data_IF_422829494792
#
_entry.id   IF_422829494792
#
_cell.length_a   1.000
_cell.length_b   1.000
_cell.length_c   1.000
_cell.angle_alpha   90.00
_cell.angle_beta   90.00
_cell.angle_gamma   90.00
#
_symmetry.space_group_name_H-M   'P 1'
#
loop_
_entity.id
_entity.type
_entity.pdbx_description
1 polymer ?
#
# COMPACT_ATOMS: atom_id res chain seq x y z
N UNK A 1 -6.18 7.56 -24.14
CA UNK A 1 -5.81 6.27 -23.25
C UNK A 1 -5.56 6.93 -21.89
N UNK A 2 -6.26 5.74 -20.89
CA UNK A 2 -6.14 5.75 -19.42
C UNK A 2 -4.16 5.60 -18.76
N UNK A 3 -3.75 6.36 -18.20
CA UNK A 3 -2.67 6.42 -17.30
C UNK A 3 -2.63 5.73 -16.07
N UNK A 4 -1.48 5.09 -15.12
CA UNK A 4 -1.43 4.99 -14.21
C UNK A 4 -1.70 6.15 -13.21
N UNK A 5 -1.78 7.26 -13.85
CA UNK A 5 -1.62 8.50 -12.68
C UNK A 5 -3.33 8.45 -12.77
N UNK A 6 -4.09 8.63 -13.95
CA UNK A 6 -5.41 8.72 -14.30
C UNK A 6 -6.27 7.49 -13.63
N UNK A 7 -5.96 6.88 -13.38
CA UNK A 7 -6.45 5.45 -12.49
C UNK A 7 -6.03 5.91 -11.49
N UNK A 8 -5.02 6.19 -10.57
CA UNK A 8 -4.82 6.36 -9.40
C UNK A 8 -5.56 7.63 -8.98
N UNK A 9 -5.87 8.28 -9.52
CA UNK A 9 -6.50 9.38 -9.28
C UNK A 9 -8.21 9.12 -9.32
N UNK A 10 -8.66 8.65 -10.23
CA UNK A 10 -10.20 8.28 -10.14
C UNK A 10 -10.61 7.40 -8.91
N UNK A 11 -9.85 6.59 -8.43
CA UNK A 11 -9.76 6.06 -7.03
C UNK A 11 -9.69 6.58 -6.28
N UNK A 12 -8.79 7.74 -5.78
CA UNK A 12 -8.42 8.63 -4.83
C UNK A 12 -9.64 9.28 -4.52
N UNK A 13 -10.55 10.14 -5.85
CA UNK A 13 -11.55 10.84 -5.40
C UNK A 13 -12.49 9.67 -4.82
N UNK A 14 -13.10 8.60 -5.73
CA UNK A 14 -13.61 8.00 -4.92
C UNK A 14 -13.64 7.80 -3.58
N UNK A 15 -12.54 7.35 -3.41
CA UNK A 15 -11.96 6.58 -1.36
C UNK A 15 -12.57 8.45 -1.08
N UNK A 16 -12.16 9.34 -1.25
CA UNK A 16 -12.88 10.82 -0.64
C UNK A 16 -13.78 10.92 -0.82
N UNK A 17 -14.83 10.76 -1.94
CA UNK A 17 -15.79 10.76 -1.66
C UNK A 17 -17.05 9.49 -1.05
N UNK A 18 -16.53 8.94 -1.02
CA UNK A 18 -17.29 7.20 -0.29
C UNK A 18 -16.69 7.43 0.93
N UNK A 19 -16.15 7.65 2.04
CA UNK A 19 -15.24 7.99 3.15
C UNK A 19 -14.35 6.36 3.46
N UNK A 20 -13.47 6.07 2.22
CA UNK A 20 -12.66 5.79 2.12
C UNK A 20 -12.95 4.07 1.66
N UNK A 21 -14.54 4.24 1.23
CA UNK A 21 -14.94 2.93 -0.01
C UNK A 21 -14.75 2.95 -1.44
N UNK A 22 -14.06 2.12 -1.84
CA UNK A 22 -14.16 1.96 -3.36
C UNK A 22 -14.47 1.04 -3.94
N UNK A 23 -15.20 1.26 -5.32
CA UNK A 23 -15.94 -0.20 -5.92
C UNK A 23 -15.17 -0.98 -6.99
N UNK A 24 -15.78 -1.43 -7.61
CA UNK A 24 -15.01 -2.06 -9.14
C UNK A 24 -14.33 -3.38 -8.41
N UNK A 25 -12.90 -3.38 -9.19
CA UNK A 25 -11.78 -4.24 -8.63
C UNK A 25 -11.71 -4.59 -7.11
N UNK A 26 -12.18 -3.51 -6.44
CA UNK A 26 -11.44 -3.35 -4.98
C UNK A 26 -12.54 -3.54 -3.53
N UNK A 27 -13.48 -3.73 -4.55
CA UNK A 27 -15.28 -3.38 -3.99
C UNK A 27 -15.00 -4.41 -2.43
N UNK A 28 -15.53 -3.78 -1.65
CA UNK A 28 -14.96 -4.87 -0.26
C UNK A 28 -13.53 -4.54 -0.03
N UNK A 29 -12.53 -4.48 -0.19
CA UNK A 29 -11.39 -4.51 0.00
C UNK A 29 -10.97 -3.35 1.20
N UNK A 30 -10.16 -3.48 2.12
CA UNK A 30 -9.82 -2.42 2.70
C UNK A 30 -8.60 -1.76 1.63
N UNK A 31 -9.01 -0.23 1.87
CA UNK A 31 -8.15 0.32 1.18
C UNK A 31 -7.92 1.94 2.19
N UNK A 32 -6.61 2.36 1.70
CA UNK A 32 -5.66 3.43 2.16
C UNK A 32 -5.11 4.38 0.99
N UNK A 33 -5.01 5.54 1.39
CA UNK A 33 -4.35 6.49 0.70
C UNK A 33 -3.31 6.83 1.22
N UNK A 34 -1.85 6.48 0.64
CA UNK A 34 -0.37 6.78 1.25
C UNK A 34 0.28 8.11 0.58
N UNK A 35 0.19 9.27 1.17
CA UNK A 35 1.36 10.22 0.74
C UNK A 35 2.81 9.93 1.28
N UNK A 36 3.15 9.73 0.26
CA UNK A 36 5.09 9.49 0.49
C UNK A 36 5.46 10.92 -0.35
N UNK A 37 6.74 10.71 0.16
CA UNK A 37 7.93 11.93 -0.79
C UNK A 37 8.88 11.37 -1.15
N UNK A 38 8.77 11.53 -2.50
CA UNK A 38 9.68 10.97 -3.70
C UNK A 38 11.23 11.23 -3.34
N UNK A 39 11.63 9.49 -3.26
CA UNK A 39 13.20 9.86 -2.70
C UNK A 39 14.41 10.71 -3.56
N UNK A 40 13.61 11.02 -5.18
CA UNK A 40 14.68 11.81 -5.90
C UNK A 40 14.30 13.05 -5.80
N UNK A 41 12.92 13.47 -6.42
CA UNK A 41 12.15 14.22 -6.13
C UNK A 41 12.14 15.72 -5.19
N UNK A 42 12.05 14.82 -3.95
CA UNK A 42 10.97 14.97 -2.68
C UNK A 42 10.09 15.87 -3.34
N UNK A 43 9.06 15.34 -4.19
CA UNK A 43 7.82 15.59 -3.75
C UNK A 43 6.84 14.16 -3.72
N UNK A 44 5.44 15.12 -2.82
CA UNK A 44 4.53 14.39 -2.07
C UNK A 44 3.48 13.61 -3.65
N UNK A 45 3.88 12.03 -3.29
CA UNK A 45 2.67 11.72 -3.95
C UNK A 45 1.45 11.09 -3.20
N UNK A 46 0.65 10.68 -3.92
CA UNK A 46 -0.35 9.85 -3.17
C UNK A 46 -1.17 8.89 -4.08
N UNK A 47 -0.58 7.38 -3.41
CA UNK A 47 -1.67 5.96 -3.77
C UNK A 47 -2.04 5.14 -2.89
N UNK A 48 -3.41 4.89 -3.82
CA UNK A 48 -4.59 4.33 -3.11
C UNK A 48 -3.72 2.64 -3.33
N UNK A 49 -4.19 2.30 -2.22
CA UNK A 49 -3.17 0.55 -1.51
C UNK A 49 -4.23 -0.21 -0.29
N UNK A 50 -4.40 -1.16 -1.17
CA UNK A 50 -5.12 -2.10 -0.32
C UNK A 50 -4.27 -2.59 1.30
N UNK A 51 -4.62 -2.88 1.91
CA UNK A 51 -3.86 -2.48 3.75
C UNK A 51 -4.50 -3.91 4.16
N UNK A 52 -3.61 -4.26 5.38
CA UNK A 52 -3.90 -5.53 6.53
C UNK A 52 -3.94 -4.69 7.56
N UNK A 53 -5.08 -4.62 8.33
CA UNK A 53 -4.80 -4.25 9.48
C UNK A 53 -4.21 -5.25 10.57
N UNK A 54 -3.19 -4.73 11.31
CA UNK A 54 -2.42 -5.72 12.46
C UNK A 54 -1.62 -5.21 13.82
N UNK A 55 -3.08 -5.24 14.61
CA UNK A 55 -3.13 -4.56 16.31
C UNK A 55 -2.95 -2.75 15.65
N UNK A 56 -1.74 -2.10 15.92
CA UNK A 56 -1.61 -1.07 16.13
C UNK A 56 -0.98 -0.37 14.74
N UNK A 57 -0.49 -1.40 13.71
CA UNK A 57 0.31 -1.52 12.12
C UNK A 57 -0.97 -1.25 11.27
N UNK A 58 -0.89 -0.41 10.29
CA UNK A 58 -1.40 -1.10 9.20
C UNK A 58 -0.39 -1.59 7.53
N UNK A 59 -0.46 -3.13 7.46
CA UNK A 59 0.05 -3.32 6.80
C UNK A 59 -0.18 -3.24 5.17
N UNK A 60 0.86 -2.70 4.13
CA UNK A 60 0.93 -2.25 3.12
C UNK A 60 1.78 -3.56 2.10
N UNK A 61 1.72 -3.73 0.86
CA UNK A 61 2.26 -5.00 0.24
C UNK A 61 2.71 -4.40 -0.81
N UNK A 62 4.25 -4.50 -1.43
CA UNK A 62 4.89 -4.07 -2.52
C UNK A 62 4.76 -4.70 -3.67
N UNK A 63 3.51 -5.58 -3.86
CA UNK A 63 3.31 -6.82 -5.30
C UNK A 63 3.27 -6.05 -6.42
N UNK A 64 2.52 -4.65 -6.88
CA UNK A 64 2.61 -3.75 -7.92
C UNK A 64 2.07 -5.01 -9.33
N UNK A 65 1.13 -6.01 -9.14
CA UNK A 65 0.62 -6.78 -9.79
C UNK A 65 1.24 -8.15 -10.14
N UNK A 66 2.46 -8.59 -9.32
CA UNK A 66 3.38 -9.53 -9.82
C UNK A 66 4.92 -8.88 -10.62
N UNK A 67 4.70 -7.55 -10.73
CA UNK A 67 5.65 -7.03 -11.85
C UNK A 67 7.09 -6.88 -11.30
N UNK A 68 8.04 -7.45 -12.22
CA UNK A 68 9.59 -7.30 -11.82
C UNK A 68 10.52 -6.93 -10.80
N UNK A 69 9.97 -5.39 -10.50
CA UNK A 69 10.27 -4.34 -10.13
C UNK A 69 9.53 -4.09 -8.63
N UNK A 70 10.03 -3.45 -7.36
CA UNK A 70 8.95 -2.95 -6.70
C UNK A 70 8.48 -1.56 -7.05
N UNK A 71 7.74 -1.23 -6.33
CA UNK A 71 6.48 -0.28 -6.76
C UNK A 71 7.43 1.24 -6.24
N UNK A 72 7.38 2.41 -6.63
CA UNK A 72 7.75 3.52 -6.94
C UNK A 72 7.68 3.92 -5.04
N UNK A 73 6.95 3.53 -4.64
CA UNK A 73 6.21 4.11 -3.16
C UNK A 73 7.17 3.24 -2.15
N UNK A 74 7.41 1.74 -2.34
CA UNK A 74 8.40 1.68 -1.47
C UNK A 74 9.79 2.06 -1.45
N UNK A 75 10.61 2.22 -2.87
CA UNK A 75 11.94 2.93 -2.78
C UNK A 75 11.83 4.70 -1.65
N UNK A 76 10.53 5.13 -1.93
CA UNK A 76 10.35 6.86 -1.35
C UNK A 76 10.45 6.29 0.17
N UNK A 77 9.79 4.91 0.30
CA UNK A 77 9.37 5.32 2.16
C UNK A 77 11.16 4.71 2.34
N UNK A 78 11.67 3.61 1.94
CA UNK A 78 12.88 3.24 2.12
C UNK A 78 13.74 4.63 2.74
N UNK A 79 13.42 5.59 1.73
CA UNK A 79 14.65 6.63 1.51
C UNK A 79 13.67 7.69 2.84
N UNK A 80 12.71 7.64 3.15
CA UNK A 80 11.80 8.69 3.72
C UNK A 80 10.46 8.31 4.41
N UNK A 81 10.94 7.25 5.54
CA UNK A 81 9.82 6.31 6.14
C UNK A 81 8.82 7.52 6.97
N UNK A 82 9.07 8.81 6.86
CA UNK A 82 7.96 9.81 7.69
C UNK A 82 7.14 9.73 6.41
N UNK A 83 5.54 9.03 6.77
CA UNK A 83 4.69 9.39 5.71
C UNK A 83 3.21 9.70 6.21
N UNK A 84 2.40 9.84 5.89
CA UNK A 84 1.12 10.67 6.27
C UNK A 84 -0.38 9.08 5.14
N UNK A 85 -1.42 8.85 6.19
CA UNK A 85 -2.46 8.39 5.21
C UNK A 85 -3.57 8.60 5.26
N UNK A 86 -4.60 8.18 4.53
CA UNK A 86 -5.93 8.51 4.78
C UNK A 86 -6.69 7.29 4.61
N UNK A 87 -7.64 6.90 6.16
CA UNK A 87 -7.95 5.73 5.99
C UNK A 87 -9.49 6.05 6.34
N UNK A 88 -10.54 5.30 5.93
CA UNK A 88 -11.65 6.09 6.15
C UNK A 88 -12.03 7.41 6.21
N UNK A 89 -12.50 8.28 7.16
CA UNK A 89 -12.10 9.80 7.36
C UNK A 89 -10.93 10.60 8.03
N UNK A 90 -10.01 9.49 8.55
CA UNK A 90 -9.19 9.79 8.98
C UNK A 90 -8.05 10.21 8.20
N UNK A 91 -7.14 11.34 8.92
CA UNK A 91 -5.82 11.21 8.37
C UNK A 91 -4.80 11.28 9.39
N UNK A 92 -4.01 10.97 9.26
CA UNK A 92 -2.67 11.04 10.34
C UNK A 92 -1.42 10.56 9.85
N UNK A 93 -0.27 11.12 10.47
CA UNK A 93 1.07 10.27 10.24
C UNK A 93 1.54 9.10 10.86
N UNK A 94 2.50 8.62 9.87
CA UNK A 94 3.32 7.57 10.52
C UNK A 94 4.69 7.31 10.18
N UNK A 95 4.73 5.82 10.97
CA UNK A 95 6.41 5.43 10.22
C UNK A 95 6.13 4.47 10.02
N UNK A 96 6.98 4.09 8.64
CA UNK A 96 7.28 2.88 7.49
C UNK A 96 8.51 2.18 8.06
N UNK A 97 8.11 0.75 8.57
CA UNK A 97 9.07 -0.47 8.79
C UNK A 97 8.94 -1.40 7.66
N UNK A 98 10.06 -2.14 6.76
CA UNK A 98 10.13 -2.46 6.11
C UNK A 98 10.27 -4.37 6.98
N UNK A 99 9.18 -5.01 7.08
CA UNK A 99 9.50 -6.20 7.37
C UNK A 99 10.33 -7.18 6.64
N UNK A 100 10.81 -8.32 7.43
CA UNK A 100 11.48 -9.23 6.74
C UNK A 100 11.17 -10.56 7.34
N UNK A 101 11.82 -11.80 7.09
CA UNK A 101 12.34 -13.21 7.75
C UNK A 101 10.74 -13.44 8.08
N UNK A 102 10.55 -14.61 9.28
CA UNK A 102 9.23 -14.84 8.77
C UNK A 102 8.15 -13.96 9.27
N UNK A 103 8.15 -13.06 10.13
CA UNK A 103 7.02 -12.10 10.21
C UNK A 103 6.60 -11.60 8.68
N UNK A 104 7.43 -11.12 8.26
CA UNK A 104 7.02 -11.13 6.77
C UNK A 104 6.14 -12.03 6.26
N UNK A 105 6.93 -13.13 6.02
CA UNK A 105 6.07 -14.16 5.33
C UNK A 105 4.67 -15.08 6.12
N UNK A 106 4.72 -14.83 7.23
CA UNK A 106 3.43 -15.07 8.03
C UNK A 106 2.20 -14.42 7.80
N UNK A 107 2.74 -12.36 7.66
CA UNK A 107 1.80 -11.52 7.16
C UNK A 107 1.17 -11.62 5.88
N UNK A 108 2.69 -11.66 4.89
CA UNK A 108 1.55 -11.42 3.58
C UNK A 108 1.26 -13.26 2.93
N UNK A 109 1.07 -14.10 3.70
CA UNK A 109 0.33 -15.49 3.81
C UNK A 109 -0.95 -14.92 4.35
N UNK A 110 -1.05 -14.49 5.67
CA UNK A 110 -2.30 -14.20 6.25
C UNK A 110 -3.13 -13.10 4.74
N UNK A 111 -1.98 -12.43 4.45
CA UNK A 111 -3.34 -11.19 3.44
C UNK A 111 -3.29 -12.27 2.14
N UNK A 112 -2.63 -13.46 2.03
CA UNK A 112 -2.83 -13.80 0.54
C UNK A 112 -4.25 -15.35 0.70
N UNK A 113 -4.34 -15.13 2.23
CA UNK A 113 -5.51 -16.42 2.57
C UNK A 113 -6.79 -14.95 2.79
N UNK A 114 -6.74 -14.24 2.63
CA UNK A 114 -7.53 -13.15 2.83
C UNK A 114 -7.94 -12.58 1.40
N UNK A 115 -6.92 -12.69 0.51
CA UNK A 115 -6.98 -11.95 -0.54
C UNK A 115 -5.81 -13.21 -1.70
N UNK A 116 -6.61 -13.62 -2.21
CA UNK A 116 -5.92 -15.23 -2.76
C UNK A 116 -4.72 -14.41 -4.21
N UNK A 117 -5.45 -13.40 -4.95
CA UNK A 117 -4.75 -12.57 -5.78
C UNK A 117 -3.48 -11.87 -5.41
N UNK A 118 -2.81 -11.92 -4.51
CA UNK A 118 -1.82 -11.86 -3.76
C UNK A 118 -1.17 -13.12 -3.71
N UNK A 119 -1.36 -14.21 -3.55
CA UNK A 119 -0.42 -15.41 -3.56
C UNK A 119 -0.26 -15.33 -5.48
N UNK A 120 -1.14 -15.66 -6.46
CA UNK A 120 -0.72 -15.09 -7.61
C UNK A 120 0.44 -13.59 -8.07
N UNK A 121 0.04 -12.90 -7.33
CA UNK A 121 1.36 -11.95 -7.53
C UNK A 121 2.42 -12.71 -7.19
N UNK A 122 2.87 -13.43 -6.02
CA UNK A 122 3.78 -13.43 -5.80
C UNK A 122 4.98 -15.04 -6.49
N UNK A 123 3.57 -15.68 -7.05
CA UNK A 123 4.26 -16.34 -8.53
C UNK A 123 4.64 -15.56 -9.52
N UNK A 124 4.47 -14.74 -10.00
CA UNK A 124 4.30 -14.37 -11.28
C UNK A 124 6.09 -13.40 -10.75
N UNK A 125 6.79 -13.50 -10.27
CA UNK A 125 7.84 -12.52 -9.90
C UNK A 125 8.94 -13.35 -9.05
N UNK A 126 9.98 -13.27 -9.58
CA UNK A 126 11.74 -14.07 -8.61
C UNK A 126 11.46 -13.06 -7.29
N UNK A 127 11.26 -11.79 -7.14
CA UNK A 127 11.60 -11.26 -6.00
C UNK A 127 10.72 -11.33 -5.03
N UNK A 128 10.89 -11.25 -3.55
CA UNK A 128 10.10 -11.40 -2.81
C UNK A 128 9.58 -10.46 -1.98
N UNK A 129 8.09 -9.96 -2.44
CA UNK A 129 7.19 -8.70 -2.35
C UNK A 129 7.29 -8.56 -1.30
N UNK A 130 7.64 -6.74 -0.84
CA UNK A 130 7.61 -6.17 0.39
C UNK A 130 6.69 -6.13 1.02
N UNK A 131 6.33 -6.45 2.54
CA UNK A 131 5.52 -6.08 2.86
C UNK A 131 6.29 -4.89 4.44
N UNK A 132 5.26 -3.90 4.41
CA UNK A 132 5.56 -2.49 4.81
C UNK A 132 4.60 -2.43 6.19
N UNK A 133 5.31 -2.37 7.36
CA UNK A 133 4.48 -1.96 8.56
C UNK A 133 4.20 -0.35 8.54
N UNK A 134 3.35 0.28 8.53
CA UNK A 134 3.04 1.81 8.92
C UNK A 134 2.59 1.51 10.38
N UNK A 135 3.31 2.17 10.74
CA UNK A 135 2.99 2.74 12.73
C UNK A 135 2.48 4.22 12.93
N UNK A 136 1.22 4.66 13.32
CA UNK A 136 0.76 5.65 13.84
C UNK A 136 1.84 6.32 14.73
N UNK A 137 2.04 7.89 14.29
CA UNK A 137 3.15 8.19 15.22
C UNK A 137 2.20 9.23 16.57
N UNK A 138 2.24 9.27 17.54
CA UNK A 138 1.52 9.80 18.88
C UNK A 138 1.88 11.63 18.12
#
# INVERSE_FOLDING_TARGET
MTTVHDWNSKIIDEFRANEGRVGGPFKGAPMLLLHHTGAKSGKTRVNPLVYLADGDRLLIFGSKGGAPTNPDWFHNLRANPAATVEVGTDKFAVEAEELTGEERDRLFAKQAGLMPAFADYQTKTRRTIPVVALTRKA
#
